data_IF_133285078483
#
_entry.id   IF_133285078483
#
_cell.length_a   1.000
_cell.length_b   1.000
_cell.length_c   1.000
_cell.angle_alpha   90.00
_cell.angle_beta   90.00
_cell.angle_gamma   90.00
#
_symmetry.space_group_name_H-M   'P 1'
#
loop_
_entity.id
_entity.type
_entity.pdbx_description
1 polymer ?
#
# COMPACT_ATOMS: atom_id res chain seq x y z
N UNK A 1 8.43 1.33 33.16
CA UNK A 1 8.73 -0.06 31.84
C UNK A 1 7.88 -1.09 32.78
N UNK A 2 7.43 -2.08 32.70
CA UNK A 2 6.63 -3.23 33.26
C UNK A 2 7.01 -4.37 32.88
N UNK A 3 6.88 -5.26 33.85
CA UNK A 3 7.28 -6.74 32.65
C UNK A 3 6.09 -7.51 32.57
N UNK A 4 5.27 -8.38 32.00
CA UNK A 4 4.45 -9.23 31.46
C UNK A 4 4.57 -9.97 32.70
N UNK A 5 3.12 -9.97 33.49
CA UNK A 5 3.20 -11.09 34.73
C UNK A 5 2.98 -12.58 33.83
N UNK A 6 4.43 -13.66 34.33
CA UNK A 6 3.96 -14.67 33.79
C UNK A 6 4.23 -15.08 32.73
N UNK A 7 4.84 -13.68 32.11
CA UNK A 7 5.30 -14.02 30.93
C UNK A 7 4.58 -14.64 29.79
N UNK A 8 5.39 -15.30 28.37
CA UNK A 8 4.26 -15.69 27.38
C UNK A 8 3.74 -16.94 28.06
N UNK A 9 3.61 -17.37 29.26
CA UNK A 9 3.27 -18.94 29.64
C UNK A 9 2.03 -18.38 29.71
N UNK A 10 2.05 -17.31 30.84
CA UNK A 10 0.71 -17.00 31.19
C UNK A 10 0.30 -16.01 30.36
N UNK A 11 0.54 -15.76 29.11
CA UNK A 11 -0.35 -15.45 28.40
C UNK A 11 -1.40 -16.63 27.45
N UNK A 12 -2.33 -16.39 27.72
CA UNK A 12 -3.40 -17.57 27.26
C UNK A 12 -3.67 -16.07 25.56
N UNK A 13 -4.22 -17.38 24.28
CA UNK A 13 -3.91 -16.94 22.83
C UNK A 13 -6.09 -16.77 23.22
N UNK A 14 -6.74 -17.00 24.44
CA UNK A 14 -8.20 -16.45 24.08
C UNK A 14 -8.58 -16.32 25.24
N UNK A 15 -9.16 -14.81 25.33
CA UNK A 15 -9.84 -14.02 26.75
C UNK A 15 -10.67 -14.79 27.30
N UNK A 16 -11.19 -14.39 28.81
CA UNK A 16 -11.66 -15.44 29.76
C UNK A 16 -12.95 -15.61 28.66
N UNK A 17 -13.39 -14.88 28.12
CA UNK A 17 -15.29 -14.98 27.25
C UNK A 17 -14.21 -15.95 26.23
N UNK A 18 -13.46 -16.86 25.83
CA UNK A 18 -13.35 -17.24 24.96
C UNK A 18 -13.16 -16.68 23.24
N UNK A 19 -12.80 -15.83 23.69
CA UNK A 19 -12.74 -14.76 22.17
C UNK A 19 -11.33 -15.06 21.91
N UNK A 20 -10.54 -15.27 20.58
CA UNK A 20 -8.80 -14.45 20.79
C UNK A 20 -8.58 -13.42 21.87
N UNK A 21 -7.80 -13.96 22.52
CA UNK A 21 -6.94 -12.76 23.15
C UNK A 21 -6.59 -11.80 22.35
N UNK A 22 -5.94 -10.83 22.88
CA UNK A 22 -6.00 -9.17 22.00
C UNK A 22 -4.53 -9.31 21.98
N UNK A 23 -4.08 -9.68 20.53
CA UNK A 23 -2.84 -9.85 20.00
C UNK A 23 -1.99 -8.37 20.10
N UNK A 24 -0.84 -7.81 19.91
CA UNK A 24 -0.43 -6.76 19.52
C UNK A 24 -0.73 -5.92 17.82
N UNK A 25 -0.56 -7.40 17.63
CA UNK A 25 -0.85 -7.23 15.59
C UNK A 25 -1.30 -8.04 14.90
N UNK A 26 -3.16 -8.25 13.93
CA UNK A 26 -3.21 -9.08 13.65
C UNK A 26 -2.34 -9.11 12.29
N UNK A 27 -1.45 -10.43 12.61
CA UNK A 27 -0.60 -10.50 10.98
C UNK A 27 -0.64 -10.36 9.70
N UNK A 28 -0.69 -9.71 8.90
CA UNK A 28 -0.71 -9.20 8.05
C UNK A 28 -1.38 -10.21 6.88
N UNK A 29 -1.15 -11.46 7.23
CA UNK A 29 -1.65 -12.55 6.34
C UNK A 29 -2.79 -12.99 6.93
N UNK A 30 -3.24 -13.24 8.14
CA UNK A 30 -4.40 -13.15 8.86
C UNK A 30 -5.72 -11.53 8.38
N UNK A 31 -4.99 -11.10 8.80
CA UNK A 31 -5.78 -9.73 8.33
C UNK A 31 -6.68 -10.29 6.68
N UNK A 32 -6.21 -10.30 5.61
CA UNK A 32 -5.76 -10.17 4.42
C UNK A 32 -6.68 -11.54 4.20
N UNK A 33 -6.49 -12.90 4.76
CA UNK A 33 -7.16 -14.11 4.46
C UNK A 33 -8.95 -13.74 5.01
N UNK A 34 -8.63 -12.90 6.32
CA UNK A 34 -10.38 -12.70 6.08
C UNK A 34 -10.74 -11.96 5.70
N UNK A 35 -10.72 -11.03 4.84
CA UNK A 35 -10.77 -10.41 4.07
C UNK A 35 -11.23 -10.70 2.72
N UNK A 36 -10.30 -11.57 2.28
CA UNK A 36 -10.60 -12.97 0.86
C UNK A 36 -11.86 -13.49 1.51
N UNK A 37 -12.33 -14.21 2.93
CA UNK A 37 -13.23 -14.62 3.25
C UNK A 37 -14.27 -13.67 3.37
N UNK A 38 -14.72 -12.61 3.97
CA UNK A 38 -15.46 -12.14 3.67
C UNK A 38 -15.94 -11.25 2.62
N UNK A 39 -15.31 -10.72 1.94
CA UNK A 39 -15.25 -9.97 0.47
C UNK A 39 -15.68 -11.21 -0.70
N UNK A 40 -15.29 -12.01 -0.79
CA UNK A 40 -15.85 -13.09 -1.52
C UNK A 40 -14.45 -12.56 -2.81
N UNK A 41 -13.30 -12.39 -2.62
CA UNK A 41 -11.95 -11.69 -3.11
C UNK A 41 -12.19 -12.81 -4.77
N UNK A 42 -12.12 -12.70 -5.64
CA UNK A 42 -11.48 -13.49 -6.99
C UNK A 42 -10.47 -13.85 -6.90
N UNK A 43 -10.11 -14.87 -7.44
CA UNK A 43 -9.16 -15.98 -7.56
C UNK A 43 -8.80 -16.23 -8.91
N UNK A 44 -7.62 -16.89 -9.36
CA UNK A 44 -7.48 -17.34 -10.83
C UNK A 44 -6.08 -18.23 -10.40
N UNK A 45 -6.12 -19.66 -10.51
CA UNK A 45 -4.60 -20.67 -10.19
C UNK A 45 -3.68 -20.02 -11.21
N UNK A 46 -2.39 -20.33 -11.09
CA UNK A 46 -1.42 -20.53 -12.11
C UNK A 46 -1.66 -21.09 -13.24
N UNK A 47 -2.49 -22.36 -13.21
CA UNK A 47 -2.36 -22.75 -14.24
C UNK A 47 -3.30 -22.29 -15.48
N UNK A 48 -4.61 -21.90 -14.58
CA UNK A 48 -5.74 -21.29 -15.55
C UNK A 48 -5.02 -19.71 -15.61
N UNK A 49 -4.41 -19.23 -15.47
CA UNK A 49 -3.36 -17.88 -15.72
C UNK A 49 -2.46 -18.19 -16.97
N UNK A 50 -1.55 -19.49 -16.53
CA UNK A 50 -0.90 -19.61 -17.89
C UNK A 50 -1.76 -19.90 -19.40
N UNK A 51 -3.03 -20.75 -19.28
CA UNK A 51 -3.52 -21.12 -20.17
C UNK A 51 -4.72 -19.99 -20.98
N UNK A 52 -4.61 -19.10 -20.15
CA UNK A 52 -5.31 -17.66 -20.75
C UNK A 52 -3.85 -16.72 -21.32
N UNK A 53 -3.21 -16.74 -20.57
CA UNK A 53 -1.86 -15.96 -21.88
C UNK A 53 -1.84 -16.82 -22.77
N UNK A 54 -1.73 -18.07 -22.62
CA UNK A 54 -1.11 -18.97 -24.07
C UNK A 54 -2.05 -18.87 -25.03
N UNK A 55 -3.41 -18.94 -24.94
CA UNK A 55 -4.72 -18.49 -25.88
C UNK A 55 -4.74 -16.96 -26.45
N UNK A 56 -4.12 -16.31 -25.89
CA UNK A 56 -4.04 -14.72 -26.05
C UNK A 56 -5.43 -13.95 -25.30
N UNK A 57 -5.69 -14.69 -24.21
CA UNK A 57 -6.39 -13.91 -23.42
C UNK A 57 -6.51 -12.09 -23.16
N UNK A 58 -6.73 -11.34 -23.16
CA UNK A 58 -6.75 -9.81 -22.89
C UNK A 58 -6.15 -9.50 -21.23
N UNK A 59 -5.03 -9.98 -21.18
CA UNK A 59 -5.04 -9.98 -19.38
C UNK A 59 -3.63 -9.31 -18.78
N UNK A 60 -3.99 -8.56 -18.06
CA UNK A 60 -2.68 -7.79 -17.35
C UNK A 60 -2.50 -8.51 -15.73
N UNK A 61 -1.19 -8.57 -16.02
CA UNK A 61 -0.80 -9.25 -14.48
C UNK A 61 -0.13 -7.76 -13.53
N UNK A 62 -0.33 -7.73 -12.28
CA UNK A 62 0.20 -6.15 -11.69
C UNK A 62 0.58 -6.82 -10.43
N UNK A 63 2.27 -7.06 -10.30
CA UNK A 63 2.76 -7.61 -9.18
C UNK A 63 3.03 -6.37 -8.07
N UNK A 64 2.25 -6.92 -6.82
CA UNK A 64 2.41 -5.91 -5.68
C UNK A 64 3.16 -5.69 -4.87
N UNK A 65 4.18 -6.56 -4.86
CA UNK A 65 5.69 -6.70 -3.94
C UNK A 65 6.19 -5.41 -4.15
N UNK A 66 7.98 -5.16 -3.32
CA UNK A 66 8.57 -4.38 -3.57
C UNK A 66 9.63 -4.79 -4.85
N UNK A 67 9.93 -3.47 -5.80
CA UNK A 67 10.74 -3.35 -6.98
C UNK A 67 12.00 -4.57 -6.60
N UNK A 68 12.81 -5.08 -5.49
CA UNK A 68 13.68 -5.77 -5.55
C UNK A 68 12.96 -7.13 -5.62
N UNK A 69 11.90 -7.16 -4.43
CA UNK A 69 11.24 -8.81 -4.60
C UNK A 69 10.92 -8.95 -6.01
N UNK A 70 10.08 -8.22 -6.92
CA UNK A 70 10.07 -8.16 -8.75
C UNK A 70 11.41 -8.76 -8.86
N UNK A 71 12.08 -7.96 -8.98
CA UNK A 71 13.80 -8.32 -10.04
C UNK A 71 14.14 -9.60 -9.90
N UNK A 72 13.80 -9.96 -8.73
CA UNK A 72 14.49 -11.25 -7.77
C UNK A 72 13.85 -12.26 -8.80
N UNK A 73 12.35 -12.12 -8.71
CA UNK A 73 11.74 -13.25 -9.93
C UNK A 73 10.22 -12.70 -9.73
N UNK A 74 9.36 -13.13 -10.54
CA UNK A 74 8.22 -12.22 -10.98
C UNK A 74 7.27 -13.73 -12.18
N UNK A 75 6.19 -13.39 -12.07
CA UNK A 75 5.12 -13.97 -13.42
C UNK A 75 5.71 -13.30 -14.84
N UNK A 76 5.96 -14.49 -15.70
CA UNK A 76 6.13 -13.69 -16.95
C UNK A 76 5.11 -12.79 -17.50
N UNK A 77 5.77 -11.71 -17.72
CA UNK A 77 4.93 -10.39 -18.48
C UNK A 77 4.10 -9.45 -17.51
N UNK A 78 4.40 -10.11 -15.87
CA UNK A 78 4.19 -8.97 -15.45
C UNK A 78 4.50 -7.81 -14.72
N UNK A 79 3.87 -6.68 -14.56
CA UNK A 79 4.62 -5.12 -14.58
C UNK A 79 4.55 -5.38 -12.59
N UNK A 80 5.99 -4.45 -12.56
CA UNK A 80 5.81 -3.86 -10.61
C UNK A 80 5.39 -3.35 -10.57
N UNK A 81 4.18 -2.99 -9.45
CA UNK A 81 3.29 -2.24 -9.36
C UNK A 81 3.31 -2.47 -7.35
N UNK A 82 4.28 -1.45 -6.98
CA UNK A 82 3.82 -2.11 -5.47
C UNK A 82 2.46 -1.33 -5.10
N UNK A 83 1.93 -2.20 -3.97
CA UNK A 83 0.19 -2.05 -3.45
C UNK A 83 -0.21 -1.26 -3.57
N UNK A 84 0.45 0.03 -3.12
CA UNK A 84 -0.19 1.50 -2.67
C UNK A 84 -0.21 2.46 -4.24
N UNK A 85 0.83 1.99 -5.30
CA UNK A 85 0.91 2.51 -6.51
C UNK A 85 -0.20 2.41 -7.73
N UNK A 86 -0.90 0.96 -7.14
CA UNK A 86 -2.15 0.24 -8.04
C UNK A 86 -3.28 1.32 -8.36
N UNK A 87 -3.56 2.25 -7.82
CA UNK A 87 -4.70 3.61 -8.01
C UNK A 87 -3.95 4.28 -8.72
N UNK A 88 -3.18 5.04 -8.61
CA UNK A 88 -2.02 5.79 -9.32
C UNK A 88 -1.97 5.69 -9.83
N UNK A 89 -1.32 4.33 -10.57
CA UNK A 89 -0.65 3.86 -11.93
C UNK A 89 -1.52 3.21 -12.64
N UNK A 90 -2.61 2.65 -12.39
CA UNK A 90 -3.64 1.53 -13.35
C UNK A 90 -3.95 2.08 -14.59
N UNK A 91 -4.61 3.39 -14.76
CA UNK A 91 -4.72 4.04 -15.77
C UNK A 91 -3.78 3.99 -17.40
N UNK A 92 -2.17 4.18 -16.92
CA UNK A 92 -1.21 4.12 -17.76
C UNK A 92 -0.64 2.83 -17.91
N UNK A 93 -1.60 1.25 -17.11
CA UNK A 93 -0.82 0.58 -17.28
C UNK A 93 -1.98 -0.76 -17.57
N UNK A 94 -3.02 -0.41 -17.54
CA UNK A 94 -4.46 -1.26 -17.62
C UNK A 94 -5.47 -0.25 -19.17
N UNK A 95 -4.70 -1.28 -20.45
CA UNK A 95 -5.28 -0.56 -21.65
C UNK A 95 -6.66 -0.33 -22.01
N UNK A 96 -7.44 -1.49 -21.50
CA UNK A 96 -9.36 -0.98 -21.35
C UNK A 96 -10.36 -1.53 -20.55
N UNK A 97 -11.23 -1.07 -20.45
CA UNK A 97 -12.06 -1.95 -18.94
C UNK A 97 -11.94 -3.12 -19.46
N UNK A 98 -12.37 -3.39 -20.42
CA UNK A 98 -12.45 -4.95 -20.67
C UNK A 98 -11.54 -6.01 -20.41
N UNK A 99 -9.81 -5.31 -20.35
CA UNK A 99 -8.78 -6.21 -19.94
C UNK A 99 -8.92 -6.95 -18.31
N UNK A 100 -8.64 -8.44 -18.71
CA UNK A 100 -8.81 -8.91 -16.97
C UNK A 100 -7.49 -8.17 -16.71
N UNK A 101 -7.88 -8.01 -15.18
CA UNK A 101 -6.03 -7.47 -13.75
C UNK A 101 -6.29 -8.64 -13.33
N UNK A 102 -4.81 -9.15 -12.86
CA UNK A 102 -4.69 -10.15 -11.96
C UNK A 102 -3.88 -9.64 -11.34
N UNK A 103 -3.92 -9.82 -10.56
CA UNK A 103 -2.58 -9.26 -8.56
C UNK A 103 -2.06 -9.52 -8.93
N UNK A 104 -0.94 -10.15 -8.62
CA UNK A 104 -0.11 -11.08 -8.13
C UNK A 104 0.73 -10.62 -6.63
N UNK A 105 1.49 -11.55 -6.42
CA UNK A 105 2.38 -11.47 -5.04
C UNK A 105 3.24 -12.37 -4.99
N UNK A 106 4.34 -12.93 -4.06
CA UNK A 106 4.93 -13.93 -3.45
C UNK A 106 4.27 -15.21 -3.18
N UNK A 107 2.93 -15.02 -2.78
CA UNK A 107 2.19 -16.46 -1.98
C UNK A 107 1.92 -15.89 -0.56
N UNK A 108 2.24 -15.08 -0.25
CA UNK A 108 1.53 -13.96 1.28
C UNK A 108 0.22 -13.28 0.52
N UNK A 109 -0.89 -13.13 1.56
CA UNK A 109 -2.01 -12.44 0.90
C UNK A 109 -1.86 -10.89 0.58
N UNK A 110 -0.78 -10.52 0.09
CA UNK A 110 -0.70 -8.96 -0.38
C UNK A 110 -1.61 -8.98 -1.53
N UNK A 111 -1.44 -9.86 -2.42
CA UNK A 111 -2.31 -9.68 -3.37
C UNK A 111 -4.10 -9.78 -3.51
N UNK A 112 -4.18 -10.23 -2.24
CA UNK A 112 -5.79 -10.43 -2.09
C UNK A 112 -6.01 -8.70 -1.53
N UNK A 113 -5.39 -8.07 -0.68
CA UNK A 113 -5.53 -6.53 -0.62
C UNK A 113 -5.60 -5.83 -1.67
N UNK A 114 -4.31 -6.18 -2.62
CA UNK A 114 -4.37 -5.04 -4.00
C UNK A 114 -5.66 -5.73 -5.15
N UNK A 115 -6.21 -6.88 -5.20
CA UNK A 115 -7.17 -7.01 -6.23
C UNK A 115 -8.57 -6.44 -5.20
N UNK A 116 -8.18 -6.66 -3.88
CA UNK A 116 -9.62 -5.76 -3.42
C UNK A 116 -10.19 -4.59 -3.48
N UNK A 117 -8.58 -3.95 -3.11
CA UNK A 117 -8.21 -2.12 -3.33
C UNK A 117 -9.02 -2.20 -4.45
N UNK A 118 -8.78 -2.82 -5.60
CA UNK A 118 -9.65 -2.27 -7.34
C UNK A 118 -10.58 -2.31 -6.78
N UNK A 119 -11.42 -3.75 -6.74
CA UNK A 119 -12.82 -3.92 -6.65
C UNK A 119 -13.84 -2.82 -5.58
N UNK A 120 -12.85 -2.28 -4.37
CA UNK A 120 -13.63 -1.76 -3.55
C UNK A 120 -13.79 -0.29 -4.55
N UNK A 121 -12.74 -0.29 -4.71
CA UNK A 121 -12.67 1.26 -5.64
C UNK A 121 -13.52 1.59 -6.65
N UNK A 122 -14.07 0.36 -6.94
CA UNK A 122 -14.89 0.51 -8.56
C UNK A 122 -14.14 0.49 -9.67
N UNK A 123 -13.24 -0.58 -9.75
CA UNK A 123 -12.68 -0.55 -11.13
C UNK A 123 -13.58 -1.08 -11.90
N UNK A 124 -13.70 -0.97 -13.20
CA UNK A 124 -14.70 -1.66 -13.93
C UNK A 124 -14.21 -2.93 -14.56
N UNK A 125 -12.93 -3.24 -14.88
CA UNK A 125 -12.06 -4.48 -15.56
C UNK A 125 -12.59 -5.32 -14.28
N UNK A 126 -12.38 -6.96 -14.96
CA UNK A 126 -12.79 -8.16 -14.32
C UNK A 126 -11.01 -8.08 -13.43
N UNK A 127 -11.15 -8.28 -12.10
CA UNK A 127 -9.99 -8.15 -11.07
C UNK A 127 -10.11 -9.59 -10.58
N UNK A 128 -9.04 -10.10 -10.27
CA UNK A 128 -8.71 -11.13 -9.33
C UNK A 128 -7.42 -11.26 -9.11
N UNK A 129 -7.20 -12.13 -7.96
CA UNK A 129 -6.08 -11.98 -7.34
C UNK A 129 -5.24 -13.58 -7.53
N UNK A 130 -3.83 -13.74 -7.97
CA UNK A 130 -3.31 -15.21 -8.45
C UNK A 130 -3.17 -16.01 -6.95
N UNK A 131 -3.85 -17.13 -6.95
CA UNK A 131 -3.54 -18.11 -6.13
C UNK A 131 -2.24 -18.55 -5.83
N UNK A 132 -1.36 -18.17 -4.10
CA UNK A 132 -0.40 -18.57 -3.54
C UNK A 132 0.85 -17.70 -4.43
N UNK A 133 0.20 -16.67 -5.41
CA UNK A 133 1.61 -15.58 -6.49
C UNK A 133 2.49 -16.69 -7.16
N UNK A 134 3.49 -16.36 -6.84
CA UNK A 134 4.80 -16.83 -7.46
C UNK A 134 5.45 -18.21 -6.82
N UNK A 135 5.14 -18.83 -5.84
CA UNK A 135 5.00 -19.77 -4.61
C UNK A 135 4.17 -20.60 -5.68
N UNK A 136 3.02 -20.17 -5.76
CA UNK A 136 2.21 -21.25 -6.69
C UNK A 136 2.12 -21.69 -8.35
N UNK A 137 2.88 -20.38 -8.78
CA UNK A 137 3.86 -20.70 -10.37
C UNK A 137 4.64 -21.65 -10.34
N UNK A 138 5.63 -21.27 -9.51
CA UNK A 138 7.20 -22.47 -9.17
C UNK A 138 5.79 -23.66 -8.87
N UNK A 139 5.20 -24.09 -8.04
CA UNK A 139 4.90 -25.82 -7.45
C UNK A 139 4.12 -26.13 -8.69
N UNK A 140 2.86 -25.08 -9.82
CA UNK A 140 2.77 -25.67 -11.16
C UNK A 140 4.07 -26.20 -12.27
N UNK A 141 5.11 -25.99 -11.51
CA UNK A 141 6.31 -26.38 -12.50
C UNK A 141 6.34 -25.12 -13.89
N UNK A 142 6.03 -24.20 -13.67
CA UNK A 142 5.89 -22.83 -14.61
C UNK A 142 6.80 -21.91 -14.42
N UNK A 143 8.03 -21.40 -15.34
CA UNK A 143 9.11 -20.66 -15.52
C UNK A 143 8.54 -19.40 -15.09
N UNK A 144 10.11 -18.80 -13.85
CA UNK A 144 9.71 -17.24 -13.90
C UNK A 144 10.25 -16.33 -14.67
N UNK A 145 9.96 -15.04 -14.84
CA UNK A 145 10.94 -14.30 -15.34
C UNK A 145 11.76 -13.53 -14.07
N UNK A 146 13.18 -12.83 -14.32
CA UNK A 146 13.57 -12.58 -13.68
C UNK A 146 14.44 -11.36 -14.42
N UNK A 147 15.10 -9.68 -13.60
CA UNK A 147 15.40 -8.87 -13.72
C UNK A 147 13.98 -7.62 -13.41
N UNK A 148 14.79 -6.51 -14.25
CA UNK A 148 13.22 -4.97 -14.11
C UNK A 148 13.09 -5.44 -15.20
N UNK A 149 12.38 -6.27 -15.84
CA UNK A 149 11.64 -6.19 -17.51
C UNK A 149 10.63 -5.00 -17.39
N UNK A 150 9.51 -4.92 -16.57
CA UNK A 150 8.43 -4.42 -17.13
C UNK A 150 8.48 -3.15 -15.61
N UNK A 151 8.71 -2.07 -15.62
CA UNK A 151 8.77 -1.14 -14.98
C UNK A 151 7.90 -0.15 -14.89
N UNK A 152 6.65 0.67 -14.04
CA UNK A 152 6.07 2.00 -14.41
C UNK A 152 7.17 3.08 -14.64
N UNK A 153 6.96 3.74 -15.17
CA UNK A 153 7.58 5.17 -15.07
C UNK A 153 6.87 6.21 -14.20
N UNK A 154 6.82 7.81 -14.33
CA UNK A 154 6.39 8.44 -13.39
C UNK A 154 4.85 8.81 -14.30
N UNK A 155 3.64 8.76 -13.34
CA UNK A 155 2.06 8.26 -13.62
C UNK A 155 1.78 9.74 -14.74
N UNK A 156 0.65 9.42 -15.33
CA UNK A 156 0.28 10.67 -16.07
C UNK A 156 -0.03 11.51 -15.48
N UNK A 157 -0.44 12.59 -15.94
CA UNK A 157 -1.53 13.81 -15.45
C UNK A 157 -2.53 12.88 -15.14
N UNK A 158 -3.27 12.64 -16.15
CA UNK A 158 -4.69 11.52 -16.26
C UNK A 158 -4.40 10.42 -15.54
N UNK A 159 -3.47 9.71 -15.58
CA UNK A 159 -3.65 8.60 -14.26
C UNK A 159 -3.43 9.35 -12.79
N UNK A 160 -2.67 10.47 -12.60
CA UNK A 160 -2.81 11.01 -11.34
C UNK A 160 -4.42 11.52 -10.90
N UNK A 161 -5.04 11.97 -11.92
CA UNK A 161 -6.32 12.28 -11.56
C UNK A 161 -7.32 11.47 -11.54
N UNK A 162 -6.97 10.51 -12.34
CA UNK A 162 -8.02 9.12 -11.58
C UNK A 162 -7.54 8.55 -11.01
N UNK A 163 -6.37 8.24 -10.14
CA UNK A 163 -6.06 7.73 -8.99
C UNK A 163 -6.31 8.24 -7.74
N UNK A 164 -6.45 9.52 -8.13
CA UNK A 164 -7.31 10.54 -6.91
C UNK A 164 -8.51 10.34 -7.03
N UNK A 165 -9.65 10.14 -8.29
CA UNK A 165 -10.74 9.84 -8.67
C UNK A 165 -11.14 8.36 -7.78
N UNK A 166 -10.53 7.60 -7.73
CA UNK A 166 -10.47 5.83 -7.54
C UNK A 166 -10.42 5.92 -5.95
N UNK A 167 -9.05 6.45 -5.30
CA UNK A 167 -8.78 6.66 -3.96
C UNK A 167 -10.30 7.22 -3.15
N UNK A 168 -10.81 8.66 -4.02
CA UNK A 168 -12.09 8.87 -3.48
C UNK A 168 -13.46 8.26 -3.23
N UNK A 169 -13.27 7.14 -4.26
CA UNK A 169 -14.54 5.82 -4.49
C UNK A 169 -14.55 5.51 -3.69
N UNK A 170 -12.91 4.99 -3.40
CA UNK A 170 -12.55 3.52 -2.34
C UNK A 170 -13.13 4.13 -1.10
N UNK A 171 -12.82 5.35 -0.91
CA UNK A 171 -13.39 6.24 0.31
C UNK A 171 -15.01 6.35 1.32
N UNK A 172 -15.53 6.38 -0.41
CA UNK A 172 -16.99 6.53 0.12
C UNK A 172 -17.69 5.42 -0.45
N UNK A 173 -17.12 4.23 -0.91
CA UNK A 173 -18.06 3.08 -0.98
C UNK A 173 -17.80 2.24 0.19
N UNK A 174 -16.59 2.16 1.13
CA UNK A 174 -16.06 1.64 1.90
C UNK A 174 -15.65 2.75 2.84
N UNK A 175 -16.38 3.42 3.72
CA UNK A 175 -16.28 4.32 4.84
C UNK A 175 -15.30 3.81 6.11
N UNK A 176 -14.57 4.12 6.26
CA UNK A 176 -13.73 3.80 7.71
C UNK A 176 -14.42 4.21 8.49
N UNK A 177 -14.08 2.88 9.82
CA UNK A 177 -14.68 2.77 10.95
C UNK A 177 -14.63 4.38 12.12
N UNK A 178 -13.65 4.75 11.53
CA UNK A 178 -13.62 6.53 11.82
C UNK A 178 -13.13 7.25 10.99
N UNK A 179 -13.94 8.59 10.88
CA UNK A 179 -12.86 9.14 10.07
C UNK A 179 -11.66 9.55 9.81
N UNK A 180 -11.50 9.66 8.69
CA UNK A 180 -9.92 10.07 8.51
C UNK A 180 -10.13 11.51 8.31
N UNK A 181 -9.33 12.09 8.68
CA UNK A 181 -8.95 14.08 8.82
C UNK A 181 -8.31 14.27 7.67
N UNK A 182 -8.15 15.12 6.79
CA UNK A 182 -6.97 15.58 5.90
C UNK A 182 -6.94 17.08 6.95
N UNK A 183 -5.49 16.67 7.10
CA UNK A 183 -4.97 17.78 8.28
C UNK A 183 -3.23 18.52 7.17
N UNK A 184 -3.33 19.96 7.44
CA UNK A 184 -2.34 20.40 7.17
C UNK A 184 -0.94 19.92 7.81
N UNK A 185 0.71 20.82 7.61
CA UNK A 185 1.50 20.15 8.41
C UNK A 185 1.82 21.00 9.44
N UNK A 186 0.88 22.19 9.98
CA UNK A 186 1.08 22.81 11.47
C UNK A 186 -0.28 22.07 12.37
N UNK A 187 -0.74 21.43 11.97
CA UNK A 187 -1.39 20.20 12.87
C UNK A 187 -0.88 19.27 12.92
N UNK A 188 -0.12 18.58 11.74
CA UNK A 188 0.34 17.70 11.71
C UNK A 188 2.00 17.74 12.76
N UNK A 189 2.59 18.93 12.99
CA UNK A 189 3.53 19.12 13.60
C UNK A 189 3.02 19.13 15.25
N UNK A 190 1.83 19.92 15.11
CA UNK A 190 1.38 20.23 16.31
C UNK A 190 1.00 19.11 16.91
N UNK A 191 0.50 17.52 16.43
CA UNK A 191 0.25 16.28 16.83
C UNK A 191 1.45 15.78 16.93
N UNK A 192 2.58 16.08 16.64
CA UNK A 192 4.21 15.20 16.55
C UNK A 192 4.82 15.78 18.15
N UNK A 193 4.07 17.10 18.28
CA UNK A 193 4.38 17.84 19.55
C UNK A 193 3.53 17.71 20.95
N UNK A 194 2.90 16.74 20.77
CA UNK A 194 1.75 16.46 21.77
C UNK A 194 2.70 15.62 22.21
N UNK A 195 3.26 15.91 23.83
CA UNK A 195 3.79 14.97 24.77
C UNK A 195 2.57 13.84 25.59
N UNK A 196 1.07 14.01 25.20
CA UNK A 196 0.16 12.70 25.80
C UNK A 196 0.38 11.63 24.98
N UNK A 197 0.54 11.84 23.50
CA UNK A 197 0.33 11.02 22.59
C UNK A 197 1.09 10.64 21.55
N UNK A 198 1.77 9.52 21.22
CA UNK A 198 2.54 9.15 20.45
C UNK A 198 1.69 9.33 18.79
N UNK A 199 2.44 10.14 18.18
CA UNK A 199 2.48 10.29 16.73
C UNK A 199 3.19 10.17 15.96
N UNK A 200 2.91 9.29 15.12
CA UNK A 200 3.79 9.03 13.36
C UNK A 200 3.55 9.38 12.18
N UNK A 201 4.63 10.28 11.73
CA UNK A 201 4.46 10.80 10.70
C UNK A 201 4.82 10.12 9.16
N UNK A 202 4.43 9.12 8.44
CA UNK A 202 4.91 8.15 8.19
C UNK A 202 5.12 9.15 6.34
N UNK A 203 5.94 8.84 5.54
CA UNK A 203 5.53 9.19 4.12
C UNK A 203 5.47 7.84 3.35
N UNK A 204 4.42 7.93 2.65
CA UNK A 204 3.68 6.39 1.84
C UNK A 204 3.88 6.15 0.75
N UNK A 205 5.05 7.49 0.34
CA UNK A 205 5.56 7.38 -1.36
C UNK A 205 6.34 5.78 -1.42
N UNK A 206 6.97 6.05 -2.62
CA UNK A 206 8.00 5.13 -2.40
C UNK A 206 9.46 5.66 -2.02
N UNK A 207 10.22 4.34 -1.84
CA UNK A 207 11.52 5.10 -0.92
C UNK A 207 12.64 6.44 -1.86
N UNK A 208 12.65 5.92 -3.21
CA UNK A 208 13.21 6.64 -3.87
C UNK A 208 12.50 8.12 -4.38
N UNK A 209 11.00 8.24 -3.80
CA UNK A 209 10.32 9.81 -3.91
C UNK A 209 11.09 10.00 -2.39
N UNK A 210 10.92 9.52 -1.58
CA UNK A 210 11.42 10.03 0.02
C UNK A 210 12.88 10.39 -0.26
N UNK A 211 13.96 9.91 -0.50
CA UNK A 211 15.26 10.43 -0.73
C UNK A 211 15.05 11.19 -1.31
N UNK A 212 14.78 11.33 -2.38
CA UNK A 212 14.78 12.75 -3.66
C UNK A 212 14.22 14.06 -2.90
N UNK A 213 13.20 13.68 -1.83
CA UNK A 213 12.64 15.50 -1.52
C UNK A 213 11.54 14.89 -0.11
N UNK A 214 11.71 15.07 1.27
CA UNK A 214 10.99 14.68 2.00
C UNK A 214 10.63 15.76 3.18
N UNK A 215 9.87 15.48 3.84
CA UNK A 215 9.32 16.92 5.02
C UNK A 215 10.05 16.23 6.37
N UNK A 216 10.45 17.16 6.73
CA UNK A 216 11.69 16.66 7.92
C UNK A 216 11.30 16.28 9.04
N UNK A 217 11.90 15.45 9.62
CA UNK A 217 11.48 14.40 10.64
C UNK A 217 10.25 13.40 10.56
N UNK A 218 10.24 12.86 9.06
CA UNK A 218 8.91 12.35 8.74
C UNK A 218 9.67 10.87 8.34
N UNK A 219 8.92 9.66 8.63
CA UNK A 219 9.41 8.69 8.40
C UNK A 219 9.26 7.82 7.16
N UNK A 220 9.89 7.70 6.14
CA UNK A 220 9.88 6.92 4.89
C UNK A 220 9.12 5.34 5.12
N UNK A 221 8.10 5.12 4.69
CA UNK A 221 7.16 3.26 4.88
C UNK A 221 5.85 3.51 3.80
N UNK A 222 7.16 3.03 2.84
CA UNK A 222 6.28 2.45 1.73
C UNK A 222 4.57 1.77 1.67
N UNK A 223 3.77 2.40 1.49
CA UNK A 223 2.75 2.07 1.77
C UNK A 223 1.96 1.08 1.70
N UNK A 224 2.50 -0.01 0.70
CA UNK A 224 2.40 -1.26 0.57
C UNK A 224 3.20 -2.47 1.55
N UNK A 225 3.74 -1.96 2.57
CA UNK A 225 4.93 -2.79 3.23
C UNK A 225 4.12 -2.02 4.58
N UNK A 226 3.77 -0.91 4.26
CA UNK A 226 3.19 -0.48 5.74
C UNK A 226 1.97 -1.08 6.12
N UNK A 227 0.82 -1.49 5.14
CA UNK A 227 -0.03 -2.12 5.46
C UNK A 227 0.28 -3.37 5.29
N UNK A 228 1.22 -4.36 4.67
CA UNK A 228 1.63 -5.52 5.09
C UNK A 228 2.13 -5.86 7.01
N UNK A 229 2.91 -5.16 7.15
CA UNK A 229 3.81 -5.20 8.35
C UNK A 229 3.86 -4.20 9.30
N UNK A 230 2.63 -3.72 9.39
CA UNK A 230 2.44 -2.24 10.28
C UNK A 230 3.76 -2.45 11.48
N UNK A 231 3.90 -3.38 12.42
CA UNK A 231 4.17 -3.49 13.63
C UNK A 231 5.02 -3.44 13.60
N UNK A 232 5.89 -3.40 12.36
CA UNK A 232 7.45 -2.94 12.04
C UNK A 232 8.00 -1.30 12.57
N UNK A 233 6.58 -0.65 12.31
CA UNK A 233 6.64 0.75 12.09
C UNK A 233 5.74 1.80 13.32
N UNK A 234 4.70 0.80 13.10
CA UNK A 234 3.77 1.43 14.29
C UNK A 234 4.04 -0.05 15.61
N UNK A 235 4.78 1.08 16.62
CA UNK A 235 5.00 -0.08 17.93
C UNK A 235 3.74 0.10 18.63
N UNK A 236 3.04 1.12 18.84
CA UNK A 236 1.82 1.89 19.71
C UNK A 236 0.60 1.63 19.25
N UNK A 237 -0.19 0.87 20.18
CA UNK A 237 -1.11 0.97 19.56
C UNK A 237 -2.40 2.01 20.01
N UNK A 238 -3.22 2.57 19.41
CA UNK A 238 -3.76 3.81 19.17
C UNK A 238 -3.41 4.70 19.17
N UNK A 239 -1.91 4.67 18.30
CA UNK A 239 -1.29 5.91 18.24
C UNK A 239 -1.89 6.82 17.15
N UNK A 240 -1.62 8.16 16.90
CA UNK A 240 -1.64 8.40 15.89
C UNK A 240 -1.20 8.81 14.59
N UNK A 241 -1.36 8.35 13.19
CA UNK A 241 -0.79 8.42 12.15
C UNK A 241 -1.09 9.22 11.20
N UNK A 242 -0.19 9.96 10.78
CA UNK A 242 -0.26 10.48 9.76
C UNK A 242 0.26 9.81 8.44
N UNK A 243 -0.53 9.50 7.32
CA UNK A 243 0.00 9.31 6.55
C UNK A 243 0.20 10.58 5.06
N UNK A 244 1.41 10.27 4.89
CA UNK A 244 2.08 11.62 3.43
C UNK A 244 2.27 11.01 2.62
N UNK A 245 1.51 11.90 1.45
CA UNK A 245 1.74 11.25 -0.02
C UNK A 245 1.79 13.13 -0.71
N UNK A 246 1.85 12.79 -1.87
CA UNK A 246 2.03 13.81 -3.20
C UNK A 246 0.32 14.13 -3.07
N UNK A 247 0.05 15.20 -3.57
CA UNK A 247 -1.45 15.89 -4.08
C UNK A 247 -2.40 14.97 -4.52
N UNK A 248 -2.25 14.17 -5.01
CA UNK A 248 -3.03 12.88 -5.57
C UNK A 248 -3.67 11.91 -4.48
N UNK A 249 -2.74 12.08 -3.46
CA UNK A 249 -3.21 11.38 -2.56
C UNK A 249 -3.92 9.64 -2.45
N UNK A 250 -3.69 9.05 -3.16
CA UNK A 250 -4.04 7.87 -4.00
C UNK A 250 -3.32 6.84 -3.08
N UNK A 251 -2.22 7.48 -2.95
CA UNK A 251 -1.78 6.21 -1.39
C UNK A 251 -1.97 5.83 -0.23
N UNK A 252 -1.42 7.33 0.34
CA UNK A 252 -2.21 7.51 1.52
C UNK A 252 -3.51 6.82 1.70
N UNK A 253 -4.46 7.05 0.45
CA UNK A 253 -6.25 6.74 1.17
C UNK A 253 -6.13 5.20 0.89
N UNK A 254 -5.37 4.77 0.31
CA UNK A 254 -5.20 3.34 0.39
C UNK A 254 -4.51 2.69 1.89
N UNK A 255 -3.52 3.20 1.92
CA UNK A 255 -3.27 2.41 2.89
C UNK A 255 -4.06 3.22 4.31
N UNK A 256 -4.98 4.07 4.52
CA UNK A 256 -5.21 4.49 5.35
C UNK A 256 -6.68 3.55 5.22
N UNK A 257 -7.67 3.15 4.15
CA UNK A 257 -8.48 2.35 4.21
C UNK A 257 -7.84 1.30 5.00
N UNK A 258 -7.13 0.25 4.41
CA UNK A 258 -6.63 -0.91 4.84
C UNK A 258 -6.19 -0.80 6.68
N UNK A 259 -5.19 0.33 6.86
CA UNK A 259 -4.90 0.39 8.74
C UNK A 259 -5.91 0.77 9.17
N UNK A 260 -7.26 1.28 9.15
CA UNK A 260 -8.28 1.58 9.74
C UNK A 260 -9.34 0.24 9.82
N UNK A 261 -9.29 -0.83 8.95
CA UNK A 261 -9.86 -1.83 9.32
C UNK A 261 -8.69 -2.79 9.99
N UNK A 262 -7.95 -2.86 10.45
CA UNK A 262 -7.16 -3.52 11.26
C UNK A 262 -7.41 -3.70 12.64
N UNK A 263 -8.47 -3.14 13.27
CA UNK A 263 -8.67 -3.15 14.87
C UNK A 263 -7.77 -2.18 15.89
N UNK A 264 -6.48 -1.73 15.44
CA UNK A 264 -5.77 -1.23 16.37
C UNK A 264 -5.97 0.35 17.42
N UNK A 265 -7.02 0.85 16.38
CA UNK A 265 -8.15 2.17 17.02
C UNK A 265 -6.72 2.72 16.92
N UNK A 266 -6.01 3.47 15.66
CA UNK A 266 -5.47 4.62 15.24
C UNK A 266 -6.08 5.34 15.06
N UNK A 267 -5.84 6.66 15.46
CA UNK A 267 -6.31 7.70 14.45
C UNK A 267 -5.92 8.20 13.63
N UNK A 268 -6.12 8.01 12.32
CA UNK A 268 -5.58 8.23 10.86
C UNK A 268 -6.38 9.76 10.73
N UNK A 269 -4.95 10.11 9.98
CA UNK A 269 -5.40 12.03 9.10
C UNK A 269 -4.63 11.24 7.91
N UNK A 270 -4.34 11.86 6.92
CA UNK A 270 -4.00 12.30 5.49
C UNK A 270 -3.22 14.21 5.58
N UNK A 271 -2.17 13.97 4.93
CA UNK A 271 -1.66 15.01 4.78
C UNK A 271 -0.94 14.68 3.47
N UNK A 272 -1.49 15.66 2.29
CA UNK A 272 -1.02 16.19 1.66
C UNK A 272 0.15 16.91 1.10
N UNK A 273 1.26 16.67 0.34
CA UNK A 273 2.15 17.60 0.26
C UNK A 273 2.79 18.12 -0.96
N UNK A 274 2.67 19.15 -1.90
CA UNK A 274 3.95 19.25 -2.84
C UNK A 274 5.15 19.06 -2.68
N UNK A 275 5.72 18.18 -2.86
CA UNK A 275 7.08 18.28 -3.04
C UNK A 275 7.95 18.54 -4.47
N UNK A 276 7.34 19.56 -5.31
CA UNK A 276 8.03 20.21 -6.48
C UNK A 276 7.83 21.55 -6.30
N UNK A 277 6.73 21.99 -5.17
CA UNK A 277 6.98 23.50 -4.88
C UNK A 277 7.93 23.93 -4.22
N UNK A 278 8.84 23.10 -3.84
CA UNK A 278 10.58 24.15 -3.21
C UNK A 278 11.54 23.43 -3.98
N UNK A 279 11.27 22.96 -5.38
CA UNK A 279 13.11 22.92 -6.11
C UNK A 279 12.57 23.59 -7.01
N UNK A 280 11.95 24.79 -7.69
CA UNK A 280 11.91 25.94 -8.62
C UNK A 280 12.79 27.10 -7.71
N UNK A 281 13.37 27.14 -6.29
CA UNK A 281 14.11 28.82 -6.42
C UNK A 281 15.41 28.76 -7.16
N UNK A 282 15.87 29.07 -8.08
CA UNK A 282 17.09 29.33 -8.79
C UNK A 282 18.01 29.55 -7.44
N UNK A 283 18.96 28.69 -7.59
CA UNK A 283 20.55 29.06 -7.01
C UNK A 283 21.04 29.82 -7.94
N UNK A 284 20.54 31.42 -8.17
CA UNK A 284 21.33 32.49 -8.63
C UNK A 284 21.07 33.96 -7.11
N UNK A 285 22.01 33.85 -6.89
CA UNK A 285 22.32 34.84 -5.84
C UNK A 285 23.67 35.03 -5.00
N UNK A 286 24.26 34.52 -5.23
CA UNK A 286 25.77 33.84 -4.57
C UNK A 286 27.50 34.24 -5.82
N UNK A 287 26.73 34.83 -6.98
CA UNK A 287 28.10 35.18 -8.22
C UNK A 287 28.21 36.31 -8.93
N UNK A 288 27.46 37.40 -7.59
CA UNK A 288 27.64 38.89 -7.80
C UNK A 288 28.40 40.00 -6.75
N UNK A 289 28.78 39.33 -5.56
CA UNK A 289 29.00 40.12 -4.82
C UNK A 289 30.77 39.59 -4.12
N UNK A 290 31.29 39.13 -5.34
CA UNK A 290 32.81 39.09 -5.89
C UNK A 290 33.31 40.20 -7.08
N UNK A 291 32.73 41.11 -7.09
CA UNK A 291 33.64 42.33 -8.23
C UNK A 291 32.45 43.70 -7.71
N UNK A 292 32.95 43.80 -6.64
CA UNK A 292 32.67 45.37 -6.60
C UNK A 292 33.88 46.05 -5.49
#
# INVERSE_FOLDING_TARGET
MHALAGGLQAWSTLAPDGSPAPTFDTSGRNFSLAVRAQRHTPVVTAAELQQRAAGGADVVVLDTRTLPEYSHQHVPGAIAVPAAELLLRLSDLVPSPDTQVVVSCAGLPRAILGAQTLIDAGLPNPVAYLEDGTAGWIRAGLPLETGATHLYGPASRAARENGARLARQLAQRNPPPQPIAEIDLDTARAWQADGQRTTYLLDVRTPAEFEASHLPGTLSSEGGQLVAVSHRTIAVRGARVVLIDDPAGARAQVVAHWLSQRGHGYEIAILRHDFAAGQNTPRQEEAETAAG
#
